data_IF_915059356837
#
_entry.id   IF_915059356837
#
_cell.length_a   1.000
_cell.length_b   1.000
_cell.length_c   1.000
_cell.angle_alpha   90.00
_cell.angle_beta   90.00
_cell.angle_gamma   90.00
#
_symmetry.space_group_name_H-M   'P 1'
#
loop_
_entity.id
_entity.type
_entity.pdbx_description
1 polymer ?
#
# COMPACT_ATOMS: atom_id res chain seq x y z
N UNK A 1 36.31 0.10 -26.36
CA UNK A 1 34.84 0.13 -24.72
C UNK A 1 34.12 0.72 -25.03
N UNK A 2 33.73 2.46 -25.15
CA UNK A 2 32.76 3.21 -25.31
C UNK A 2 31.84 2.14 -26.16
N UNK A 3 31.60 2.04 -26.83
CA UNK A 3 30.68 1.57 -28.43
C UNK A 3 30.20 -0.17 -27.64
N UNK A 4 30.79 -0.93 -26.63
CA UNK A 4 30.70 -2.45 -26.10
C UNK A 4 29.88 -1.52 -24.96
N UNK A 5 30.21 -0.62 -23.82
CA UNK A 5 29.32 0.10 -22.89
C UNK A 5 27.62 0.13 -23.54
N UNK A 6 28.07 1.21 -24.38
CA UNK A 6 26.85 1.31 -25.29
C UNK A 6 26.10 0.23 -25.29
N UNK A 7 25.85 -0.92 -26.02
CA UNK A 7 25.70 -1.86 -26.58
C UNK A 7 25.37 -2.44 -25.36
N UNK A 8 25.77 -2.96 -24.17
CA UNK A 8 25.33 -3.57 -23.07
C UNK A 8 24.22 -2.82 -22.82
N UNK A 9 24.32 -1.74 -21.80
CA UNK A 9 23.71 -0.69 -21.59
C UNK A 9 21.98 -0.82 -22.74
N UNK A 10 22.18 -0.65 -23.83
CA UNK A 10 20.68 -0.66 -24.81
C UNK A 10 19.97 -2.24 -24.59
N UNK A 11 21.27 -3.38 -24.37
CA UNK A 11 20.51 -4.50 -24.05
C UNK A 11 19.93 -4.75 -23.10
N UNK A 12 20.84 -4.14 -22.07
CA UNK A 12 19.86 -4.27 -20.31
C UNK A 12 18.64 -3.63 -20.72
N UNK A 13 18.59 -2.47 -21.63
CA UNK A 13 17.26 -1.42 -21.26
C UNK A 13 16.40 -2.62 -21.57
N UNK A 14 16.62 -3.37 -23.55
CA UNK A 14 15.69 -3.88 -23.95
C UNK A 14 14.91 -5.18 -23.64
N UNK A 15 15.91 -5.73 -22.92
CA UNK A 15 15.86 -7.22 -22.01
C UNK A 15 14.55 -6.66 -20.86
N UNK A 16 15.14 -5.85 -20.16
CA UNK A 16 14.37 -5.11 -19.27
C UNK A 16 12.61 -4.61 -19.00
N UNK A 17 12.58 -3.96 -20.62
CA UNK A 17 11.10 -3.71 -20.99
C UNK A 17 10.84 -4.74 -21.42
N UNK A 18 11.15 -5.26 -21.86
CA UNK A 18 10.24 -7.00 -22.61
C UNK A 18 9.83 -7.65 -20.83
N UNK A 19 10.73 -7.90 -19.97
CA UNK A 19 10.57 -8.72 -18.96
C UNK A 19 11.01 -8.35 -17.44
N UNK A 20 10.87 -7.02 -17.22
CA UNK A 20 11.60 -6.64 -16.39
C UNK A 20 10.54 -5.99 -15.37
N UNK A 21 11.02 -5.79 -13.81
CA UNK A 21 9.77 -4.92 -13.04
C UNK A 21 10.44 -3.74 -12.84
N UNK A 22 9.87 -3.16 -12.41
CA UNK A 22 10.16 -1.58 -11.62
C UNK A 22 11.37 -1.73 -10.89
N UNK A 23 11.53 -2.64 -10.35
CA UNK A 23 12.72 -2.74 -9.31
C UNK A 23 13.79 -2.67 -10.02
N UNK A 24 14.24 -2.97 -11.24
CA UNK A 24 15.16 -3.48 -11.97
C UNK A 24 15.74 -1.59 -12.95
N UNK A 25 15.12 -0.60 -12.51
CA UNK A 25 15.53 0.76 -12.43
C UNK A 25 16.72 1.40 -11.57
N UNK A 26 17.89 1.97 -12.60
CA UNK A 26 17.68 2.62 -13.93
C UNK A 26 17.37 1.97 -15.24
N UNK A 27 17.44 0.66 -15.35
CA UNK A 27 17.68 0.10 -16.33
C UNK A 27 16.33 -0.79 -16.96
N UNK A 28 15.35 -0.36 -16.21
CA UNK A 28 13.77 -1.06 -16.89
C UNK A 28 13.15 0.39 -16.60
N UNK A 29 12.25 0.98 -17.31
CA UNK A 29 11.16 1.97 -17.86
C UNK A 29 10.18 1.75 -16.24
N UNK A 30 9.92 3.18 -15.47
CA UNK A 30 8.06 2.48 -14.75
C UNK A 30 7.27 2.47 -15.59
N UNK A 31 6.63 1.05 -15.25
CA UNK A 31 5.36 0.38 -16.48
C UNK A 31 4.59 1.01 -15.91
N UNK A 32 4.44 1.78 -14.86
CA UNK A 32 3.03 3.07 -14.94
C UNK A 32 2.79 3.74 -15.60
N UNK A 33 3.99 4.02 -16.37
CA UNK A 33 3.60 4.84 -17.51
C UNK A 33 4.14 4.85 -19.08
N UNK A 34 3.53 3.32 -18.76
CA UNK A 34 4.17 2.73 -20.71
C UNK A 34 2.90 1.97 -20.83
N UNK A 35 1.99 1.87 -20.21
CA UNK A 35 0.58 1.26 -20.31
C UNK A 35 -0.59 2.01 -19.76
N UNK A 36 -1.14 2.33 -21.04
CA UNK A 36 -2.86 2.93 -20.39
C UNK A 36 -3.79 1.81 -19.44
N UNK A 37 -4.37 2.55 -18.77
CA UNK A 37 -5.23 1.46 -17.42
C UNK A 37 -6.23 0.64 -18.51
N UNK A 38 -6.87 -0.15 -17.82
CA UNK A 38 -8.33 -0.35 -18.77
C UNK A 38 -9.27 0.75 -17.67
N UNK A 39 -10.07 1.13 -18.50
CA UNK A 39 -10.91 1.85 -17.84
C UNK A 39 -11.69 1.07 -16.86
N UNK A 40 -12.57 0.03 -16.97
CA UNK A 40 -13.38 -1.27 -16.92
C UNK A 40 -12.37 -2.10 -15.71
N UNK A 41 -13.49 -2.84 -14.72
CA UNK A 41 -12.98 -3.39 -13.63
C UNK A 41 -12.59 -3.30 -12.52
N UNK A 42 -11.77 -3.87 -11.51
CA UNK A 42 -11.96 -3.16 -10.20
C UNK A 42 -10.88 -1.86 -9.65
N UNK A 43 -11.23 -0.98 -9.00
CA UNK A 43 -9.97 -0.29 -8.86
C UNK A 43 -9.56 -0.82 -6.62
N UNK A 44 -8.67 -0.99 -6.52
CA UNK A 44 -8.06 -1.03 -5.13
C UNK A 44 -8.13 0.33 -4.52
N UNK A 45 -8.50 0.32 -3.34
CA UNK A 45 -7.72 1.80 -2.27
C UNK A 45 -7.43 0.86 -0.51
N UNK A 46 -6.47 0.76 -0.82
CA UNK A 46 -5.43 0.66 0.73
C UNK A 46 -5.68 1.63 1.55
N UNK A 47 -5.97 1.77 2.58
CA UNK A 47 -6.36 2.46 4.02
C UNK A 47 -6.18 1.44 5.17
N UNK A 48 -5.50 2.32 6.19
CA UNK A 48 -5.12 2.07 7.94
C UNK A 48 -6.24 2.63 8.60
N UNK A 49 -6.64 1.61 9.07
CA UNK A 49 -7.63 2.02 10.53
C UNK A 49 -7.37 1.61 11.56
N UNK A 50 -7.60 2.62 12.47
CA UNK A 50 -7.63 2.19 13.86
C UNK A 50 -8.79 2.10 14.92
N UNK A 51 -8.74 1.47 15.74
CA UNK A 51 -9.71 1.49 16.89
C UNK A 51 -9.68 1.84 18.15
N UNK A 52 -10.01 3.05 18.56
CA UNK A 52 -9.89 3.35 20.29
C UNK A 52 -10.52 2.36 21.12
N UNK A 53 -9.90 2.88 22.01
CA UNK A 53 -10.35 2.03 23.65
C UNK A 53 -12.35 2.43 23.92
N UNK A 54 -12.47 3.53 23.16
CA UNK A 54 -14.00 3.59 22.96
C UNK A 54 -14.63 3.53 22.09
N UNK A 55 -14.26 2.39 21.38
CA UNK A 55 -14.60 0.89 20.38
C UNK A 55 -14.51 2.56 19.29
N UNK A 56 -14.29 3.51 18.70
CA UNK A 56 -14.20 4.33 17.65
C UNK A 56 -13.37 3.73 16.51
N UNK A 57 -13.74 3.26 15.46
CA UNK A 57 -12.62 3.12 14.26
C UNK A 57 -13.03 4.42 13.22
N UNK A 58 -11.44 4.88 12.84
CA UNK A 58 -11.24 6.04 11.92
C UNK A 58 -10.09 5.33 11.10
N UNK A 59 -10.19 5.74 9.95
CA UNK A 59 -8.76 6.28 9.04
C UNK A 59 -7.64 7.00 9.00
N UNK A 60 -6.66 6.46 8.71
CA UNK A 60 -5.52 7.45 9.38
C UNK A 60 -5.27 7.86 8.23
N UNK A 61 -4.99 9.31 7.67
CA UNK A 61 -5.03 9.62 6.65
C UNK A 61 -3.21 9.94 6.44
N UNK A 62 -2.51 10.81 5.40
CA UNK A 62 -1.56 10.65 4.88
C UNK A 62 -0.46 11.98 5.74
N UNK A 63 -1.30 12.57 6.95
CA UNK A 63 -0.99 13.39 7.99
C UNK A 63 -1.11 13.14 9.07
N UNK A 64 -1.54 12.07 9.74
CA UNK A 64 -2.08 11.67 11.10
C UNK A 64 -0.62 10.98 11.66
N UNK A 65 0.21 10.24 11.37
CA UNK A 65 1.20 9.37 11.64
C UNK A 65 2.89 9.58 10.69
N UNK A 66 2.32 10.16 9.73
CA UNK A 66 3.26 10.39 8.55
C UNK A 66 3.68 9.09 7.81
N UNK A 67 2.72 8.04 7.86
CA UNK A 67 2.61 6.73 7.11
C UNK A 67 1.70 7.48 6.24
N UNK A 68 2.41 7.36 4.81
CA UNK A 68 1.61 7.56 3.68
C UNK A 68 0.75 6.42 2.93
N UNK A 69 -0.29 6.50 2.06
CA UNK A 69 -0.88 5.15 1.66
C UNK A 69 0.77 4.45 0.83
N UNK A 70 1.08 4.97 -0.32
CA UNK A 70 2.15 4.54 -0.88
C UNK A 70 3.73 3.61 -0.21
N UNK A 71 3.56 4.13 1.14
CA UNK A 71 4.20 3.31 2.07
C UNK A 71 3.62 2.04 2.84
N UNK A 72 2.33 2.27 3.13
CA UNK A 72 1.42 1.42 3.51
C UNK A 72 0.94 0.13 2.12
N UNK A 73 1.27 0.73 0.74
CA UNK A 73 0.90 -0.11 -0.53
C UNK A 73 1.96 -1.15 -1.04
N UNK A 74 3.68 0.06 -0.69
CA UNK A 74 4.65 -0.90 -0.57
C UNK A 74 5.19 -2.28 0.21
N UNK A 75 4.72 -1.79 1.35
CA UNK A 75 4.58 -2.86 2.87
C UNK A 75 3.41 -3.60 2.99
N UNK A 76 2.70 -3.70 1.91
CA UNK A 76 1.48 -4.37 2.21
C UNK A 76 1.93 -5.62 2.50
N UNK A 77 2.80 -6.62 1.52
CA UNK A 77 2.47 -8.09 2.07
C UNK A 77 3.31 -8.10 3.11
N UNK A 78 4.25 -7.18 3.65
CA UNK A 78 4.76 -7.64 4.95
C UNK A 78 3.90 -7.89 6.51
N UNK A 79 2.77 -6.51 6.29
CA UNK A 79 2.14 -6.62 7.36
C UNK A 79 1.12 -8.12 6.66
N UNK A 80 0.77 -8.28 5.71
CA UNK A 80 0.11 -9.53 5.79
C UNK A 80 0.59 -11.17 6.07
N UNK A 81 2.11 -10.73 6.07
CA UNK A 81 2.89 -11.88 6.79
C UNK A 81 3.42 -11.63 8.51
N UNK A 82 3.36 -10.64 8.83
CA UNK A 82 3.46 -10.50 9.95
C UNK A 82 2.09 -8.81 10.44
N UNK A 83 1.21 -9.33 10.80
CA UNK A 83 0.18 -8.51 11.30
C UNK A 83 0.34 -7.53 12.27
N UNK A 84 1.66 -8.65 13.46
CA UNK A 84 1.51 -7.74 14.82
C UNK A 84 2.94 -6.35 14.77
N UNK A 85 3.21 -5.82 13.36
CA UNK A 85 4.08 -5.00 12.96
C UNK A 85 2.94 -3.46 13.35
N UNK A 86 1.65 -4.13 12.90
CA UNK A 86 0.47 -2.73 13.46
C UNK A 86 0.75 -2.56 14.63
N UNK A 87 0.87 -2.95 15.17
CA UNK A 87 1.28 -2.19 16.90
C UNK A 87 2.37 -1.44 17.06
N UNK A 88 3.17 -1.18 16.09
CA UNK A 88 4.44 0.13 15.60
C UNK A 88 3.64 0.97 15.46
N UNK A 89 2.40 0.89 14.78
CA UNK A 89 1.60 1.89 13.98
C UNK A 89 0.75 2.61 15.00
N UNK A 90 -0.07 1.63 15.46
CA UNK A 90 -0.63 1.97 16.79
C UNK A 90 0.32 3.05 18.12
N UNK A 91 1.24 2.51 18.44
CA UNK A 91 2.22 3.13 18.99
C UNK A 91 2.50 4.65 18.19
N UNK A 92 2.96 4.58 17.31
CA UNK A 92 3.65 5.52 16.68
C UNK A 92 2.56 6.65 16.63
N UNK A 93 0.92 6.15 16.58
CA UNK A 93 -0.30 7.57 16.66
C UNK A 93 -0.27 7.90 17.89
N UNK A 94 -0.07 7.56 19.41
CA UNK A 94 0.02 7.68 20.56
C UNK A 94 0.81 8.55 20.66
N UNK A 95 2.08 8.30 20.53
CA UNK A 95 3.16 8.97 20.23
C UNK A 95 2.82 10.30 19.98
N UNK A 96 2.17 10.82 19.03
CA UNK A 96 1.99 12.06 18.41
C UNK A 96 0.96 12.42 18.60
N UNK A 97 0.08 11.67 19.43
CA UNK A 97 -1.21 12.23 20.02
C UNK A 97 -1.36 11.84 21.66
N UNK A 98 -0.37 12.23 22.97
CA UNK A 98 -0.78 11.82 23.61
C UNK A 98 -1.73 12.29 24.65
N UNK A 99 -2.70 12.66 24.12
CA UNK A 99 -4.21 13.26 25.04
C UNK A 99 -5.34 12.60 24.13
N UNK A 100 -4.96 11.61 23.29
CA UNK A 100 -6.33 10.89 22.71
C UNK A 100 -6.09 9.42 23.49
N UNK A 101 -7.97 8.56 23.15
CA UNK A 101 -7.62 7.36 23.84
C UNK A 101 -6.76 6.26 23.27
N UNK A 102 -6.26 5.16 24.02
CA UNK A 102 -5.48 4.17 23.93
C UNK A 102 -6.13 3.57 22.21
N UNK A 103 -5.27 3.11 21.73
CA UNK A 103 -5.40 2.29 20.42
C UNK A 103 -5.88 0.74 20.10
N UNK A 104 -6.63 -0.03 20.56
CA UNK A 104 -7.06 -1.14 20.76
C UNK A 104 -6.67 -1.82 19.65
N UNK A 105 -6.91 -1.83 18.26
CA UNK A 105 -7.12 -2.19 17.01
C UNK A 105 -6.20 -1.56 15.83
N UNK A 106 -5.78 -2.06 15.00
CA UNK A 106 -5.47 -1.60 13.87
C UNK A 106 -5.25 -2.67 12.42
N UNK A 107 -6.15 -2.11 11.54
CA UNK A 107 -6.79 -3.05 10.34
C UNK A 107 -5.78 -2.65 9.15
N UNK A 108 -5.22 -3.18 7.93
CA UNK A 108 -5.31 -2.83 6.82
C UNK A 108 -6.19 -3.14 6.10
N UNK A 109 -6.99 -2.24 5.25
CA UNK A 109 -8.40 -2.31 4.95
C UNK A 109 -8.12 -2.01 3.89
N UNK A 110 -8.41 -3.25 2.38
CA UNK A 110 -8.78 -3.06 0.85
C UNK A 110 -9.93 -2.54 0.30
N UNK A 111 -10.27 -1.78 0.03
CA UNK A 111 -11.74 -1.41 -0.84
C UNK A 111 -11.60 -1.53 -2.36
N UNK A 112 -12.36 -2.23 -3.06
CA UNK A 112 -12.30 -2.36 -4.48
C UNK A 112 -13.76 -1.76 -5.02
N UNK A 113 -13.37 -1.12 -5.17
CA UNK A 113 -14.20 -0.43 -6.36
C UNK A 113 -14.52 -0.89 -7.71
N UNK A 114 -15.75 -0.88 -8.05
CA UNK A 114 -15.81 -1.51 -10.00
C UNK A 114 -16.03 -0.30 -10.36
N UNK A 115 -15.28 -0.15 -11.31
CA UNK A 115 -15.00 0.86 -12.61
C UNK A 115 -16.16 0.57 -13.73
N UNK A 116 -17.03 1.03 -14.68
CA UNK A 116 -17.14 0.83 -15.57
C UNK A 116 -16.93 2.22 -16.76
N UNK A 117 -16.53 2.35 -17.93
CA UNK A 117 -16.35 3.34 -18.73
C UNK A 117 -15.28 4.51 -17.77
N UNK A 118 -14.31 4.07 -16.92
CA UNK A 118 -13.88 4.71 -15.93
C UNK A 118 -14.84 5.38 -14.73
N UNK A 119 -15.61 5.29 -14.59
CA UNK A 119 -16.41 5.66 -13.44
C UNK A 119 -17.17 4.40 -12.60
N UNK A 120 -17.42 5.06 -11.21
CA UNK A 120 -17.53 4.06 -10.45
C UNK A 120 -19.07 3.74 -10.20
N UNK A 121 -19.49 2.23 -10.23
CA UNK A 121 -20.66 1.30 -10.76
C UNK A 121 -21.70 1.20 -9.19
N UNK A 122 -20.74 1.51 -8.44
CA UNK A 122 -21.59 1.97 -6.95
C UNK A 122 -20.99 0.27 -6.66
N UNK A 123 -20.98 -0.96 -7.06
CA UNK A 123 -20.53 -1.59 -6.51
C UNK A 123 -18.96 -1.48 -5.96
N UNK A 124 -18.79 -2.31 -4.52
CA UNK A 124 -17.55 -2.09 -3.46
C UNK A 124 -17.75 -3.10 -3.03
N UNK A 125 -16.29 -4.41 -2.50
CA UNK A 125 -15.73 -5.63 -1.58
C UNK A 125 -15.22 -4.46 -0.94
N UNK A 126 -14.83 -5.49 0.55
CA UNK A 126 -14.25 -4.82 1.60
C UNK A 126 -13.53 -5.93 1.94
N UNK A 127 -12.02 -5.65 1.87
CA UNK A 127 -11.11 -7.16 2.80
C UNK A 127 -10.66 -6.46 3.51
N UNK A 128 -10.41 -7.24 4.61
CA UNK A 128 -9.18 -6.79 5.92
C UNK A 128 -7.88 -7.71 5.64
N UNK A 129 -7.07 -6.82 4.78
CA UNK A 129 -5.97 -7.34 4.43
C UNK A 129 -4.74 -8.10 5.52
N UNK A 130 -5.08 -7.65 6.66
CA UNK A 130 -3.89 -7.77 7.77
C UNK A 130 -4.85 -6.70 8.47
N UNK A 131 -4.94 -7.69 10.57
CA UNK A 131 -5.47 -7.15 11.28
C UNK A 131 -4.58 -7.67 12.76
N UNK A 132 -4.73 -6.16 13.72
CA UNK A 132 -3.97 -6.26 14.82
C UNK A 132 -4.73 -5.93 16.17
N UNK A 133 -4.80 -6.94 17.19
CA UNK A 133 -5.43 -6.06 18.15
C UNK A 133 -4.86 -6.58 19.75
N UNK A 134 -5.16 -5.24 20.17
CA UNK A 134 -4.51 -5.50 21.70
C UNK A 134 -4.34 -6.49 22.47
N UNK A 135 -3.58 -7.25 22.89
CA UNK A 135 -4.04 -8.37 24.09
C UNK A 135 -4.09 -9.96 23.05
N UNK A 136 -4.37 -9.87 21.76
CA UNK A 136 -4.32 -11.11 20.67
C UNK A 136 -3.59 -12.16 21.52
N UNK A 137 -2.48 -11.94 21.68
CA UNK A 137 -1.23 -12.59 22.27
C UNK A 137 -0.93 -12.49 23.79
N UNK A 138 -1.81 -13.10 24.57
CA UNK A 138 -1.18 -14.22 26.26
C UNK A 138 -1.50 -15.36 26.33
#
# INVERSE_FOLDING_TARGET
MRIAATLAMTFALMATSLWGTDDFFPFAPFKMYSHAHDPDGWANSTSLVLTDATGRSFPIGDNDTGFRRAELEGQLSRFREDPELLALVAEAYERAHPDSPEITAAEVVITSYELKDGERTGAETVEVAAAWTEGADA
#
